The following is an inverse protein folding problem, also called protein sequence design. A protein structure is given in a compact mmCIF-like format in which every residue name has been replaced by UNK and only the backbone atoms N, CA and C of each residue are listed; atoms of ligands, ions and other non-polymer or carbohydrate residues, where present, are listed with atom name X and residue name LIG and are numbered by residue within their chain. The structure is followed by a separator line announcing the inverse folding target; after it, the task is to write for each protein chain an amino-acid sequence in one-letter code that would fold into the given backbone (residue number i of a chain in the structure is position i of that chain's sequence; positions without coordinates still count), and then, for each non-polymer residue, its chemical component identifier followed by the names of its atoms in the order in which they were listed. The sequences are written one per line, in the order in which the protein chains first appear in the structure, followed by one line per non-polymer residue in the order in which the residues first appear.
data_IF_874366328653
#
_entry.id   IF_874366328653
#
_cell.length_a   1.000
_cell.length_b   1.000
_cell.length_c   1.000
_cell.angle_alpha   90.00
_cell.angle_beta   90.00
_cell.angle_gamma   90.00
#
_symmetry.space_group_name_H-M   'P 1'
#
loop_
_entity.id
_entity.type
_entity.pdbx_description
1 polymer ?
#
# COMPACT_ATOMS: atom_id res chain seq x y z
N UNK A 1 6.95 10.17 12.16
CA UNK A 1 7.56 9.61 10.98
C UNK A 1 6.59 11.04 10.04
N UNK A 2 5.17 10.46 9.56
CA UNK A 2 4.30 11.20 9.32
C UNK A 2 4.07 12.94 9.51
N UNK A 3 3.74 12.53 10.95
CA UNK A 3 3.81 13.83 11.65
C UNK A 3 4.94 14.79 11.44
N UNK A 4 5.95 14.06 12.21
CA UNK A 4 6.98 15.05 11.53
C UNK A 4 7.45 15.47 10.16
N UNK A 5 7.33 14.85 9.47
CA UNK A 5 7.97 15.06 7.90
C UNK A 5 6.56 15.33 7.15
N UNK A 6 5.38 15.25 7.36
CA UNK A 6 4.27 15.78 6.29
C UNK A 6 4.47 17.14 5.43
N UNK A 7 5.26 17.73 6.59
CA UNK A 7 5.29 19.60 6.21
C UNK A 7 7.05 19.93 5.34
N UNK A 8 7.66 18.37 5.45
CA UNK A 8 8.90 18.68 4.80
C UNK A 8 8.41 18.63 2.81
N UNK A 9 9.29 19.83 2.41
CA UNK A 9 9.13 19.92 1.07
C UNK A 9 9.41 18.89 -0.23
N UNK A 10 10.77 18.26 0.74
CA UNK A 10 11.73 16.86 0.20
C UNK A 10 10.51 15.76 0.18
N UNK A 11 9.94 15.66 1.79
CA UNK A 11 8.86 14.29 1.39
C UNK A 11 7.60 14.39 0.58
N UNK A 12 6.84 15.20 0.64
CA UNK A 12 5.34 15.65 -0.02
C UNK A 12 5.32 16.67 -0.42
N UNK A 13 5.18 16.81 -1.71
CA UNK A 13 4.44 18.23 -2.61
C UNK A 13 4.73 18.17 -3.94
N UNK A 14 3.96 19.16 -4.32
CA UNK A 14 3.41 19.40 -5.90
C UNK A 14 5.03 19.63 -6.81
N UNK A 15 5.79 20.38 -5.68
CA UNK A 15 7.02 19.90 -6.42
C UNK A 15 8.20 19.37 -6.91
N UNK A 16 7.95 17.99 -5.85
CA UNK A 16 7.96 16.52 -6.53
C UNK A 16 7.52 16.35 -7.49
N UNK A 17 5.90 16.35 -7.89
CA UNK A 17 5.44 16.02 -9.18
C UNK A 17 6.07 16.15 -10.64
N UNK A 18 6.55 17.84 -10.43
CA UNK A 18 7.30 18.58 -11.57
C UNK A 18 8.59 17.79 -11.72
N UNK A 19 9.56 18.01 -10.78
CA UNK A 19 11.10 17.37 -10.30
C UNK A 19 10.91 15.54 -10.90
N UNK A 20 10.27 14.92 -9.77
CA UNK A 20 10.21 13.64 -9.69
C UNK A 20 9.31 12.72 -10.83
N UNK A 21 8.06 13.54 -11.10
CA UNK A 21 6.74 12.85 -11.34
C UNK A 21 6.21 12.15 -10.49
N UNK A 22 6.42 12.32 -9.20
CA UNK A 22 5.88 11.56 -7.63
C UNK A 22 5.34 12.65 -7.14
N UNK A 23 4.02 12.22 -6.50
CA UNK A 23 4.10 12.77 -5.39
C UNK A 23 4.70 13.19 -3.76
N UNK A 24 4.85 12.12 -3.76
CA UNK A 24 6.01 11.53 -2.61
C UNK A 24 7.01 11.31 -3.16
N UNK A 25 8.44 12.12 -2.29
CA UNK A 25 9.65 11.44 -2.60
C UNK A 25 10.45 10.28 -2.12
N UNK A 26 9.92 9.15 -2.99
CA UNK A 26 10.32 8.17 -2.00
C UNK A 26 11.93 7.64 -2.24
N UNK A 27 12.83 8.07 -3.12
CA UNK A 27 14.34 8.50 -2.19
C UNK A 27 14.60 9.04 -1.50
N UNK A 28 13.78 10.29 -0.86
CA UNK A 28 14.07 10.85 -0.02
C UNK A 28 13.45 10.02 1.32
N UNK A 29 12.33 9.47 1.06
CA UNK A 29 12.06 8.57 2.59
C UNK A 29 12.56 7.04 2.58
N UNK A 30 13.81 6.32 1.15
CA UNK A 30 13.69 4.77 1.08
C UNK A 30 15.58 5.00 1.10
N UNK A 31 16.00 6.31 1.25
CA UNK A 31 17.83 6.83 0.96
C UNK A 31 17.97 7.41 2.26
N UNK A 32 17.68 8.81 2.33
CA UNK A 32 18.00 10.26 2.90
C UNK A 32 17.14 9.61 4.39
N UNK A 33 16.11 9.70 4.35
CA UNK A 33 15.42 9.43 5.90
C UNK A 33 16.01 8.08 6.33
N UNK A 34 15.52 6.87 5.59
CA UNK A 34 16.00 5.60 6.52
C UNK A 34 17.33 5.31 7.15
N UNK A 35 18.12 5.97 6.12
CA UNK A 35 19.63 5.93 6.18
C UNK A 35 20.02 7.04 7.26
N UNK A 36 19.84 8.00 6.69
CA UNK A 36 20.71 9.27 7.78
C UNK A 36 19.82 10.20 8.77
N UNK A 37 18.70 9.96 8.63
CA UNK A 37 18.21 11.12 9.05
C UNK A 37 17.40 10.35 10.49
N UNK A 38 16.45 9.14 10.19
CA UNK A 38 16.01 8.21 11.15
C UNK A 38 16.65 7.29 10.88
N UNK A 39 17.91 7.02 11.20
CA UNK A 39 18.75 5.24 10.56
C UNK A 39 17.52 4.25 10.87
N UNK A 40 16.86 3.32 9.93
CA UNK A 40 16.50 2.00 10.35
C UNK A 40 17.34 1.10 10.57
N UNK A 41 16.78 0.36 11.80
CA UNK A 41 17.93 -1.01 11.80
C UNK A 41 17.89 -1.92 11.10
N UNK A 42 18.60 -1.85 9.99
CA UNK A 42 18.96 -2.99 8.80
C UNK A 42 19.03 -3.95 9.58
N UNK A 43 20.30 -4.17 9.80
CA UNK A 43 20.61 -5.35 10.78
C UNK A 43 20.14 -6.29 11.25
N UNK A 44 19.41 -5.84 12.40
CA UNK A 44 18.34 -6.36 13.28
C UNK A 44 17.16 -6.80 12.10
N UNK A 45 16.77 -5.94 11.17
CA UNK A 45 15.93 -6.27 10.05
C UNK A 45 16.24 -7.77 9.51
N UNK A 46 17.14 -7.37 8.62
CA UNK A 46 17.61 -9.22 7.99
C UNK A 46 18.33 -10.35 8.96
N UNK A 47 18.22 -9.93 9.63
CA UNK A 47 18.27 -11.04 10.94
C UNK A 47 17.91 -11.68 11.79
N UNK A 48 16.39 -10.55 12.18
CA UNK A 48 14.82 -11.02 12.60
C UNK A 48 14.43 -12.39 12.03
N UNK A 49 14.03 -13.52 12.56
CA UNK A 49 13.63 -14.79 12.41
C UNK A 49 12.24 -14.81 11.83
N UNK A 50 11.69 -13.23 11.90
CA UNK A 50 10.16 -13.16 11.50
C UNK A 50 9.97 -13.16 10.37
N UNK A 51 9.04 -13.56 9.57
CA UNK A 51 8.47 -13.55 8.31
C UNK A 51 8.09 -12.27 7.95
N UNK A 52 8.87 -11.29 6.84
CA UNK A 52 8.07 -10.23 6.49
C UNK A 52 7.94 -10.37 5.07
N UNK A 53 6.41 -9.91 4.79
CA UNK A 53 6.30 -10.33 2.93
C UNK A 53 5.45 -9.13 2.79
N UNK A 54 5.63 -8.16 1.31
CA UNK A 54 5.61 -6.95 0.48
C UNK A 54 4.33 -7.61 -0.59
N UNK A 55 3.57 -6.99 -0.13
CA UNK A 55 2.82 -7.00 -1.92
C UNK A 55 2.90 -5.98 -2.75
N UNK A 56 2.87 -6.53 -4.19
CA UNK A 56 2.87 -5.48 -5.32
C UNK A 56 2.15 -5.85 -6.23
N UNK A 57 1.67 -5.32 -7.15
CA UNK A 57 0.24 -5.45 -8.25
C UNK A 57 1.62 -5.14 -9.28
N UNK A 58 1.80 -7.21 -10.25
CA UNK A 58 2.47 -6.85 -11.54
C UNK A 58 1.57 -6.14 -12.50
N UNK A 59 2.08 -5.20 -12.88
CA UNK A 59 1.74 -4.63 -14.35
C UNK A 59 1.49 -5.20 -15.31
N UNK A 60 2.13 -6.40 -16.08
CA UNK A 60 1.78 -6.85 -16.98
C UNK A 60 0.70 -7.64 -17.00
N UNK A 61 0.66 -8.33 -15.89
CA UNK A 61 -0.22 -10.11 -15.41
C UNK A 61 -1.57 -9.10 -14.68
N UNK A 62 -1.49 -7.55 -14.19
CA UNK A 62 -2.57 -7.19 -13.33
C UNK A 62 -2.31 -7.96 -11.61
N UNK A 63 -1.78 -9.11 -11.09
CA UNK A 63 -2.02 -9.53 -10.35
C UNK A 63 -1.02 -9.73 -9.06
N UNK A 64 -1.39 -9.22 -8.11
CA UNK A 64 -0.72 -9.69 -6.28
C UNK A 64 0.39 -10.27 -6.99
N UNK A 65 1.80 -9.76 -6.22
CA UNK A 65 2.92 -11.05 -6.05
C UNK A 65 3.03 -10.18 -5.02
N UNK A 66 3.75 -11.77 -3.53
CA UNK A 66 3.82 -11.62 -2.72
C UNK A 66 6.22 -11.56 -2.21
N UNK A 67 6.25 -10.83 -2.32
CA UNK A 67 7.76 -10.54 -2.04
C UNK A 67 8.38 -10.95 -0.25
N UNK A 68 8.71 -11.72 -0.28
CA UNK A 68 9.26 -12.32 1.29
C UNK A 68 10.66 -11.78 1.30
N UNK A 69 10.60 -11.15 2.76
CA UNK A 69 12.46 -11.32 2.70
C UNK A 69 13.48 -12.18 2.74
N UNK A 70 12.92 -13.11 3.29
CA UNK A 70 14.09 -14.47 2.85
C UNK A 70 14.60 -14.76 1.78
N UNK A 71 13.43 -14.74 0.53
CA UNK A 71 13.85 -14.73 -1.01
C UNK A 71 14.26 -13.79 -1.58
N UNK A 72 13.37 -12.54 -1.53
CA UNK A 72 13.46 -11.38 -2.31
C UNK A 72 15.10 -10.61 -2.49
N UNK A 73 15.45 -10.98 -3.60
CA UNK A 73 16.56 -9.72 -3.36
C UNK A 73 17.01 -8.51 -2.99
N UNK A 74 16.05 -7.49 -3.23
CA UNK A 74 15.56 -6.32 -2.70
C UNK A 74 14.08 -6.20 -2.40
N UNK A 75 14.15 -6.59 -0.73
CA UNK A 75 12.94 -5.87 -0.26
C UNK A 75 12.35 -5.00 -0.06
N UNK A 76 13.17 -3.81 -0.10
CA UNK A 76 12.90 -2.27 -0.30
C UNK A 76 12.18 -1.73 -0.99
N UNK A 77 13.11 -2.63 -2.04
CA UNK A 77 12.53 -2.14 -3.60
C UNK A 77 10.56 -2.30 -3.81
N UNK A 78 10.63 -3.91 -3.02
CA UNK A 78 9.03 -4.63 -2.97
C UNK A 78 8.84 -3.74 -1.87
N UNK A 79 9.08 -3.22 -0.77
CA UNK A 79 8.27 -1.95 0.16
C UNK A 79 7.86 -0.82 -0.80
N UNK A 80 8.73 -0.48 -1.50
CA UNK A 80 8.52 0.65 -2.32
C UNK A 80 7.58 0.34 -3.27
N UNK A 81 7.30 -0.76 -4.17
CA UNK A 81 6.03 -0.68 -4.60
C UNK A 81 4.59 -0.94 -4.84
N UNK A 82 4.88 -1.86 -3.08
CA UNK A 82 3.45 -2.28 -2.22
C UNK A 82 3.06 -0.42 -2.54
N UNK A 83 3.81 0.46 -1.90
CA UNK A 83 3.38 1.44 -1.49
C UNK A 83 3.16 2.47 -2.56
N UNK A 84 3.50 2.14 -3.80
CA UNK A 84 3.81 3.61 -5.03
C UNK A 84 2.23 3.40 -5.84
N UNK A 85 1.76 4.37 -5.32
CA UNK A 85 -0.25 4.72 -5.92
C UNK A 85 0.22 4.81 -7.14
N UNK A 86 -0.87 4.47 -8.23
CA UNK A 86 -0.98 4.72 -9.52
C UNK A 86 -1.30 6.09 -10.04
N UNK A 87 -0.55 6.95 -10.65
CA UNK A 87 -0.76 8.06 -10.99
C UNK A 87 0.07 9.06 -10.27
N UNK A 88 0.33 8.70 -8.42
CA UNK A 88 1.40 9.17 -7.58
C UNK A 88 2.52 9.12 -7.72
N UNK A 89 2.89 7.94 -7.95
CA UNK A 89 4.53 7.40 -7.94
C UNK A 89 4.69 6.02 -8.92
N UNK A 90 6.05 6.55 -9.50
CA UNK A 90 6.44 5.78 -10.27
C UNK A 90 6.18 4.49 -10.16
N UNK A 91 6.28 3.44 -11.22
CA UNK A 91 6.45 1.96 -11.09
C UNK A 91 7.62 1.61 -10.93
N UNK A 92 7.78 0.69 -9.80
CA UNK A 92 9.17 0.40 -9.45
C UNK A 92 9.43 -0.72 -10.54
N UNK A 93 10.75 -1.36 -11.12
CA UNK A 93 11.36 -2.33 -11.50
C UNK A 93 12.00 -3.21 -10.69
N UNK A 94 11.48 -4.57 -10.45
CA UNK A 94 12.27 -5.30 -9.96
C UNK A 94 12.23 -6.74 -11.32
N UNK A 95 13.12 -7.48 -11.38
CA UNK A 95 13.30 -8.83 -12.09
C UNK A 95 12.88 -8.73 -13.40
N UNK A 96 12.75 -7.15 -13.97
CA UNK A 96 12.44 -7.21 -15.27
C UNK A 96 11.30 -6.92 -15.79
N UNK A 97 10.17 -6.84 -14.50
CA UNK A 97 9.08 -6.20 -14.67
C UNK A 97 8.72 -5.38 -13.72
N UNK A 98 7.35 -4.82 -14.25
CA UNK A 98 6.82 -3.35 -13.52
C UNK A 98 5.99 -3.31 -11.85
N UNK A 99 6.00 -3.04 -11.30
CA UNK A 99 4.72 -3.17 -9.95
C UNK A 99 4.27 -2.37 -9.51
N UNK A 100 3.24 -1.68 -8.93
CA UNK A 100 2.77 -0.89 -8.61
C UNK A 100 2.19 -1.18 -6.90
N UNK A 101 1.59 -0.03 -6.15
CA UNK A 101 0.49 -0.91 -4.91
C UNK A 101 -0.01 -2.13 -4.85
N UNK A 102 -0.21 -2.80 -4.02
CA UNK A 102 -0.28 -4.13 -3.67
C UNK A 102 -1.97 -3.95 -3.61
N UNK A 103 -2.60 -3.14 -3.60
CA UNK A 103 -3.83 -2.57 -3.18
C UNK A 103 -4.76 -2.73 -4.33
N UNK A 104 -3.66 -2.47 -5.10
CA UNK A 104 -4.88 -2.35 -6.67
C UNK A 104 -5.02 -3.47 -7.18
N UNK A 105 -4.38 -4.78 -7.11
CA UNK A 105 -4.76 -6.03 -6.73
C UNK A 105 -5.54 -6.84 -6.02
N UNK A 106 -4.83 -6.66 -4.88
CA UNK A 106 -4.95 -7.58 -3.59
C UNK A 106 -4.83 -6.69 -1.86
N UNK A 107 -5.96 -5.78 -1.81
CA UNK A 107 -5.78 -4.49 -0.72
C UNK A 107 -5.22 -5.28 0.76
N UNK A 108 -6.12 -6.20 1.18
CA UNK A 108 -6.15 -7.12 2.48
C UNK A 108 -5.24 -8.33 1.85
N UNK A 109 -4.07 -8.54 2.27
CA UNK A 109 -3.82 -10.18 2.01
C UNK A 109 -3.82 -11.42 2.82
N UNK A 110 -5.39 -10.98 3.50
CA UNK A 110 -5.34 -12.36 4.44
C UNK A 110 -5.47 -13.45 4.29
N UNK A 111 -6.08 -13.45 2.82
CA UNK A 111 -5.80 -15.27 1.96
C UNK A 111 -4.73 -16.27 2.36
N UNK A 112 -3.46 -15.19 1.98
CA UNK A 112 -2.12 -15.33 1.80
C UNK A 112 -1.54 -16.20 3.44
N UNK A 113 -2.06 -15.21 4.25
CA UNK A 113 -2.13 -15.86 5.83
C UNK A 113 -2.55 -17.37 5.93
N UNK A 114 -3.81 -16.94 5.31
CA UNK A 114 -4.47 -18.54 5.55
C UNK A 114 -3.89 -19.83 4.67
N UNK A 115 -3.61 -19.14 3.39
CA UNK A 115 -2.82 -20.27 2.51
C UNK A 115 -1.56 -20.90 2.93
N UNK A 116 -1.05 -19.86 3.91
CA UNK A 116 0.12 -20.65 4.61
C UNK A 116 0.32 -21.03 5.34
N UNK A 117 -0.96 -21.11 6.05
CA UNK A 117 -1.26 -22.14 7.03
C UNK A 117 -1.03 -21.24 8.53
N UNK A 118 -1.21 -20.20 8.76
CA UNK A 118 -1.34 -19.41 9.76
C UNK A 118 -2.53 -20.05 10.54
N UNK A 119 -2.54 -20.06 11.83
CA UNK A 119 -3.97 -20.56 13.02
C UNK A 119 -4.29 -19.20 13.22
N UNK A 120 -3.49 -18.76 13.67
CA UNK A 120 -3.60 -17.22 13.99
C UNK A 120 -3.21 -15.62 13.55
N UNK A 121 -4.62 -15.21 12.92
CA UNK A 121 -4.32 -14.66 12.02
C UNK A 121 -5.02 -12.79 12.93
N UNK A 122 -4.08 -11.83 12.88
CA UNK A 122 -4.45 -10.37 13.20
C UNK A 122 -4.51 -9.52 11.86
N UNK A 123 -5.75 -8.83 11.56
CA UNK A 123 -5.43 -7.85 10.97
C UNK A 123 -5.89 -6.53 11.12
N UNK A 124 -4.86 -5.70 10.99
CA UNK A 124 -4.64 -4.20 11.10
C UNK A 124 -5.93 -3.88 9.97
N UNK A 125 -6.54 -2.60 10.16
CA UNK A 125 -7.40 -1.99 9.30
C UNK A 125 -7.13 -0.49 9.03
N UNK A 126 -7.72 0.26 8.18
CA UNK A 126 -7.44 1.48 8.61
C UNK A 126 -8.45 1.97 8.22
N UNK A 127 -9.50 1.45 7.95
CA UNK A 127 -11.09 1.58 7.70
C UNK A 127 -11.97 1.19 9.07
N UNK A 128 -13.05 1.75 9.38
CA UNK A 128 -14.20 1.35 10.43
C UNK A 128 -14.84 0.20 9.23
N UNK A 129 -15.51 -0.60 10.54
CA UNK A 129 -16.62 -1.71 9.81
C UNK A 129 -17.79 -0.82 9.19
N UNK A 130 -17.88 -1.37 7.89
CA UNK A 130 -19.21 -1.19 6.86
C UNK A 130 -18.65 -0.11 5.89
N UNK A 131 -17.55 0.19 6.28
CA UNK A 131 -17.02 0.98 5.29
C UNK A 131 -16.86 0.36 3.62
N UNK A 132 -17.56 1.26 2.50
CA UNK A 132 -17.58 0.90 1.15
C UNK A 132 -16.57 1.56 0.35
N UNK A 133 -15.83 0.99 -0.72
CA UNK A 133 -14.98 1.71 -1.70
C UNK A 133 -16.06 2.20 -2.41
N UNK A 134 -15.37 3.78 -2.64
CA UNK A 134 -16.35 4.70 -3.66
C UNK A 134 -15.25 4.20 -4.84
N UNK A 135 -17.05 3.62 -6.05
CA UNK A 135 -16.08 3.77 -7.48
C UNK A 135 -15.59 5.07 -7.98
N UNK A 136 -14.87 5.01 -8.90
CA UNK A 136 -13.59 5.79 -9.09
C UNK A 136 -14.15 6.07 -10.27
N UNK A 137 -14.38 7.73 -10.27
CA UNK A 137 -15.20 8.53 -11.05
C UNK A 137 -14.43 8.76 -12.62
N UNK A 138 -15.90 8.41 -13.69
CA UNK A 138 -15.58 8.08 -15.11
C UNK A 138 -14.37 9.40 -15.52
N UNK A 139 -14.17 10.52 -14.97
CA UNK A 139 -13.21 11.01 -15.59
C UNK A 139 -11.43 10.64 -15.25
N UNK A 140 -11.62 9.90 -13.78
CA UNK A 140 -10.37 9.32 -13.51
C UNK A 140 -9.56 7.70 -14.54
N UNK A 141 -11.06 7.47 -14.58
CA UNK A 141 -11.06 5.86 -15.21
C UNK A 141 -11.00 6.09 -16.23
N UNK A 142 -11.14 7.69 -17.01
CA UNK A 142 -10.65 7.49 -18.35
C UNK A 142 -8.86 8.11 -18.43
N UNK A 143 -8.34 8.61 -17.45
CA UNK A 143 -7.04 9.05 -16.85
C UNK A 143 -6.36 7.86 -16.86
N UNK A 144 -6.69 6.79 -16.09
CA UNK A 144 -6.30 5.28 -15.89
C UNK A 144 -6.30 4.81 -17.11
N UNK A 145 -6.90 4.58 -18.48
CA UNK A 145 -7.10 3.42 -19.28
C UNK A 145 -6.17 4.60 -20.46
N UNK A 146 -6.01 5.96 -20.33
CA UNK A 146 -4.98 6.72 -20.88
C UNK A 146 -3.41 6.75 -20.75
N UNK A 147 -3.34 6.18 -19.63
CA UNK A 147 -1.85 6.09 -18.60
C UNK A 147 -1.89 4.89 -18.99
N UNK A 148 -2.33 3.76 -18.94
CA UNK A 148 -1.69 2.54 -18.46
C UNK A 148 -2.09 1.49 -19.43
N UNK A 149 -2.37 2.39 -20.65
CA UNK A 149 -2.64 2.11 -22.28
C UNK A 149 -1.95 0.51 -22.77
N UNK A 150 -1.09 0.11 -22.18
CA UNK A 150 0.16 -0.63 -22.48
C UNK A 150 -0.21 -2.00 -21.55
N UNK A 151 -0.88 -1.67 -20.89
CA UNK A 151 -1.34 -2.88 -19.53
C UNK A 151 -2.29 -2.86 -18.87
N UNK A 152 -3.37 -3.92 -19.87
CA UNK A 152 -4.29 -3.83 -20.20
C UNK A 152 -5.05 -4.46 -18.81
N UNK A 153 -4.44 -5.66 -18.71
CA UNK A 153 -4.78 -6.70 -17.34
C UNK A 153 -4.13 -5.92 -15.59
N UNK A 154 -3.27 -5.26 -16.16
CA UNK A 154 -3.69 -4.09 -14.66
C UNK A 154 -4.71 -2.92 -14.47
N UNK A 155 -5.22 -2.10 -15.74
CA UNK A 155 -5.94 -1.70 -15.88
C UNK A 155 -7.38 -2.19 -15.57
N UNK A 156 -7.60 -3.33 -16.40
CA UNK A 156 -8.98 -4.64 -15.24
C UNK A 156 -8.61 -4.64 -14.00
N UNK A 157 -7.51 -4.72 -13.39
CA UNK A 157 -7.67 -4.79 -12.10
C UNK A 157 -7.58 -3.58 -11.26
N UNK A 158 -7.79 -2.44 -11.53
CA UNK A 158 -7.86 -1.36 -10.95
C UNK A 158 -9.20 -0.93 -11.31
N UNK A 159 -9.88 -1.34 -11.96
CA UNK A 159 -11.11 -1.01 -12.16
C UNK A 159 -12.24 -1.58 -11.43
N UNK A 160 -11.77 -3.04 -10.85
CA UNK A 160 -11.95 -3.83 -10.12
C UNK A 160 -12.10 -4.10 -8.27
N UNK A 161 -10.89 -2.64 -8.32
CA UNK A 161 -10.62 -2.16 -7.01
C UNK A 161 -11.83 -2.25 -6.11
N UNK A 162 -12.86 -1.42 -6.52
CA UNK A 162 -13.89 -1.45 -5.53
C UNK A 162 -14.44 -2.97 -5.04
N UNK A 163 -15.02 -3.19 -6.18
CA UNK A 163 -15.94 -4.59 -6.22
C UNK A 163 -15.14 -5.59 -4.90
N UNK A 164 -13.57 -5.78 -5.60
CA UNK A 164 -13.07 -6.48 -4.77
C UNK A 164 -12.68 -6.12 -3.38
N UNK A 165 -12.73 -4.73 -3.47
CA UNK A 165 -12.07 -4.63 -1.68
C UNK A 165 -13.72 -4.62 -1.02
N UNK A 166 -14.71 -5.05 -1.50
CA UNK A 166 -16.15 -4.73 -0.74
C UNK A 166 -16.39 -6.31 -0.42
N UNK A 167 -15.60 -7.33 -1.32
CA UNK A 167 -15.73 -8.75 -1.49
C UNK A 167 -15.42 -9.02 -0.22
N UNK A 168 -14.07 -8.53 -0.08
CA UNK A 168 -13.03 -8.67 1.26
C UNK A 168 -13.56 -8.60 2.37
N UNK A 169 -13.86 -7.30 2.25
CA UNK A 169 -14.46 -6.85 3.53
C UNK A 169 -15.45 -7.46 4.02
N UNK A 170 -16.90 -8.49 3.32
CA UNK A 170 -17.44 -8.79 3.55
C UNK A 170 -17.37 -10.60 4.11
N UNK A 171 -16.15 -11.22 3.30
CA UNK A 171 -15.37 -12.07 4.30
C UNK A 171 -14.81 -12.02 4.75
N UNK A 172 -14.11 -10.77 5.26
CA UNK A 172 -13.43 -10.77 6.60
C UNK A 172 -14.54 -10.54 8.08
N UNK A 173 -15.63 -9.47 7.73
CA UNK A 173 -16.71 -9.55 8.86
C UNK A 173 -16.63 -10.98 8.88
N UNK A 174 -16.74 -11.81 7.77
CA UNK A 174 -17.32 -13.31 8.34
C UNK A 174 -16.67 -14.33 8.68
N UNK A 175 -15.11 -14.07 8.93
CA UNK A 175 -14.51 -14.63 9.08
C UNK A 175 -13.87 -14.44 10.84
N UNK A 176 -14.45 -12.99 11.09
CA UNK A 176 -13.95 -12.46 12.29
C UNK A 176 -15.11 -12.95 13.14
N UNK A 177 -16.38 -13.18 12.57
CA UNK A 177 -17.47 -14.04 13.45
C UNK A 177 -17.58 -15.46 14.07
N UNK A 178 -16.55 -15.67 13.28
CA UNK A 178 -16.09 -17.39 13.05
C UNK A 178 -15.37 -17.50 14.34
N UNK A 179 -14.43 -16.40 14.26
CA UNK A 179 -13.63 -16.64 15.36
C UNK A 179 -11.90 -16.95 14.92
N UNK A 180 -12.30 -16.93 13.26
CA UNK A 180 -10.87 -17.37 12.67
C UNK A 180 -9.79 -16.43 12.46
N UNK A 181 -10.24 -15.37 12.60
CA UNK A 181 -9.19 -14.40 12.51
C UNK A 181 -9.33 -13.08 13.97
N UNK A 182 -8.63 -12.10 14.01
CA UNK A 182 -9.25 -10.67 15.13
C UNK A 182 -8.87 -9.95 14.23
N UNK A 183 -9.79 -8.86 14.31
CA UNK A 183 -9.55 -7.79 13.74
C UNK A 183 -9.47 -6.36 14.12
N UNK A 184 -8.78 -5.23 13.98
CA UNK A 184 -8.56 -4.34 15.09
C UNK A 184 -8.60 -3.22 13.93
N UNK A 185 -9.45 -2.40 14.20
CA UNK A 185 -10.18 -1.41 13.35
C UNK A 185 -10.29 -0.34 14.07
N UNK A 186 -10.82 1.05 12.87
CA UNK A 186 -10.63 2.61 14.08
C UNK A 186 -12.53 2.21 14.43
N UNK A 187 -13.21 2.73 15.66
CA UNK A 187 -14.23 2.69 15.71
C UNK A 187 -15.15 3.35 15.04
N UNK A 188 -14.16 4.52 13.96
CA UNK A 188 -15.23 5.86 13.54
C UNK A 188 -14.53 6.06 12.24
N UNK A 189 -15.50 6.95 11.60
CA UNK A 189 -14.63 7.15 10.08
C UNK A 189 -13.47 8.04 10.61
N UNK A 190 -12.87 7.74 9.39
CA UNK A 190 -11.08 8.48 9.34
C UNK A 190 -10.81 9.29 8.25
N UNK A 191 -11.27 11.15 9.09
CA UNK A 191 -11.29 11.62 8.43
C UNK A 191 -9.85 12.88 7.76
N UNK A 192 -9.09 11.87 7.41
CA UNK A 192 -7.56 12.14 7.22
C UNK A 192 -7.35 11.91 5.68
N UNK A 193 -6.78 12.74 4.86
CA UNK A 193 -6.40 12.71 3.36
C UNK A 193 -5.15 11.63 3.23
N UNK A 194 -4.94 11.11 2.26
CA UNK A 194 -3.22 10.55 1.69
C UNK A 194 -2.37 11.73 1.45
N UNK A 195 -2.62 12.68 1.18
CA UNK A 195 -2.13 13.89 1.49
C UNK A 195 -1.97 14.90 2.64
N UNK A 196 -2.58 14.71 3.62
CA UNK A 196 -2.74 15.55 4.58
C UNK A 196 -1.89 16.42 5.16
N UNK A 197 -2.08 17.22 5.35
CA UNK A 197 -1.21 18.53 6.01
C UNK A 197 -1.05 18.56 7.52
N UNK A 198 -2.54 18.65 7.76
CA UNK A 198 -2.23 19.50 9.08
C UNK A 198 -2.35 18.50 10.28
N UNK A 199 -0.69 18.92 10.75
CA UNK A 199 -0.51 17.69 11.99
C UNK A 199 -1.18 17.83 13.42
N UNK A 200 -2.59 18.53 13.07
CA UNK A 200 -2.97 18.47 14.87
C UNK A 200 -4.27 17.39 13.79
N UNK A 201 -4.89 17.28 12.94
CA UNK A 201 -5.43 16.04 12.41
C UNK A 201 -5.05 14.82 12.43
N UNK A 202 -3.44 14.50 12.29
CA UNK A 202 -2.77 13.57 11.90
C UNK A 202 -2.73 13.24 13.53
N UNK A 203 -2.16 13.77 14.64
CA UNK A 203 -1.89 14.25 15.86
C UNK A 203 -3.22 13.44 17.00
N UNK A 204 -4.12 13.41 15.93
CA UNK A 204 -6.19 13.28 16.75
C UNK A 204 -6.21 11.88 16.16
N UNK A 205 -5.51 11.03 14.85
CA UNK A 205 -5.86 10.17 14.63
C UNK A 205 -5.04 9.42 15.16
N UNK A 206 -3.88 9.76 15.68
CA UNK A 206 -2.93 8.63 16.20
C UNK A 206 -3.12 8.34 17.76
N UNK A 207 -3.83 9.39 18.30
CA UNK A 207 -4.38 9.30 20.12
C UNK A 207 -5.63 8.53 19.77
#
# INVERSE_FOLDING_TARGET
LNIDYVNDKRYLGVNNLILHHEIFNFDFLFNDLSHSILPMDFDTFYKSPQHFTAVATNLRTGEAEYFEKSSCSDILAAIRASSSMPMLSKAVKMNGELYLDGGCAMAIPYQKAIDDGFEKIVLVLTRQQGYRKLYTKPSMLHLYAKYFRHFPKFLSALYAVPTRYDAQQREIDRLEKEGRIFVIRPQGPVNVSHTEKDTAKLKALYE
#
